data_IF_881038558593
#
_entry.id   IF_881038558593
#
_cell.length_a   1.000
_cell.length_b   1.000
_cell.length_c   1.000
_cell.angle_alpha   90.00
_cell.angle_beta   90.00
_cell.angle_gamma   90.00
#
_symmetry.space_group_name_H-M   'P 1'
#
loop_
_entity.id
_entity.type
_entity.pdbx_description
1 polymer ?
#
# COMPACT_ATOMS: atom_id res chain seq x y z
N UNK A 1 -4.05 8.91 -6.83
CA UNK A 1 -2.90 8.66 -6.93
C UNK A 1 -1.47 8.60 -7.29
N UNK A 2 -1.27 10.07 -8.02
CA UNK A 2 -0.41 10.77 -8.41
C UNK A 2 0.46 11.48 -7.37
N UNK A 3 -0.67 11.90 -6.20
CA UNK A 3 0.04 12.95 -5.17
C UNK A 3 0.80 12.23 -4.20
N UNK A 4 -0.01 11.30 -3.60
CA UNK A 4 1.13 9.98 -3.25
C UNK A 4 2.00 10.08 -3.31
N UNK A 5 2.45 9.48 -4.48
CA UNK A 5 3.54 9.23 -5.14
C UNK A 5 4.54 10.55 -5.17
N UNK A 6 4.17 11.51 -5.65
CA UNK A 6 4.68 12.71 -5.42
C UNK A 6 5.38 13.28 -4.33
N UNK A 7 4.45 13.27 -3.20
CA UNK A 7 4.88 13.47 -1.61
C UNK A 7 6.21 12.87 -1.42
N UNK A 8 5.76 11.14 -1.05
CA UNK A 8 6.94 10.20 -0.90
C UNK A 8 8.18 10.67 -1.45
N UNK A 9 8.12 10.66 -2.98
CA UNK A 9 9.54 10.93 -3.27
C UNK A 9 9.83 12.57 -2.82
N UNK A 10 9.09 13.76 -2.67
CA UNK A 10 9.61 14.90 -2.34
C UNK A 10 10.25 14.56 -0.78
N UNK A 11 9.54 13.67 0.55
CA UNK A 11 9.81 13.15 1.51
C UNK A 11 11.17 12.73 1.30
N UNK A 12 11.46 11.61 0.15
CA UNK A 12 12.52 10.88 0.53
C UNK A 12 13.61 11.78 0.35
N UNK A 13 13.59 12.81 -0.90
CA UNK A 13 14.66 13.89 -0.75
C UNK A 13 14.88 14.40 0.26
N UNK A 14 13.56 15.16 0.99
CA UNK A 14 14.17 15.70 2.24
C UNK A 14 14.49 14.86 3.54
N UNK A 15 14.41 13.56 3.24
CA UNK A 15 15.30 12.41 4.76
C UNK A 15 16.75 12.68 3.84
N UNK A 16 16.76 12.64 2.54
CA UNK A 16 18.52 12.42 2.16
C UNK A 16 19.18 13.80 2.66
N UNK A 17 18.10 14.98 2.51
CA UNK A 17 19.11 15.95 2.81
C UNK A 17 19.20 16.61 4.34
N UNK A 18 18.35 16.18 5.16
CA UNK A 18 18.59 15.92 6.44
C UNK A 18 19.47 15.10 7.35
N UNK A 19 20.15 14.26 6.55
CA UNK A 19 21.64 13.64 6.83
C UNK A 19 22.40 14.54 6.81
N UNK A 20 22.37 15.22 6.09
CA UNK A 20 23.69 16.28 5.86
C UNK A 20 23.60 17.37 6.52
N UNK A 21 22.07 18.43 6.58
CA UNK A 21 21.38 19.51 7.00
C UNK A 21 20.83 19.38 8.05
N UNK A 22 20.55 20.44 8.82
CA UNK A 22 19.69 20.84 9.87
C UNK A 22 18.11 20.77 9.29
N UNK A 23 17.92 21.42 8.10
CA UNK A 23 16.37 21.88 7.58
C UNK A 23 16.51 21.74 6.57
N UNK A 24 15.23 21.04 5.80
CA UNK A 24 14.95 20.47 4.62
C UNK A 24 13.67 21.07 4.43
N UNK A 25 13.16 21.57 2.75
CA UNK A 25 12.10 22.37 2.32
C UNK A 25 11.54 21.26 1.09
N UNK A 26 10.07 21.03 1.66
CA UNK A 26 9.55 20.18 0.68
C UNK A 26 9.01 21.04 -0.31
N UNK A 27 8.79 21.02 -1.27
CA UNK A 27 8.10 21.74 -2.36
C UNK A 27 7.44 20.84 -3.24
N UNK A 28 6.20 21.33 -3.76
CA UNK A 28 5.42 19.96 -4.78
C UNK A 28 4.30 21.11 -5.46
N UNK A 29 4.74 21.08 -6.93
CA UNK A 29 3.95 22.13 -7.49
C UNK A 29 2.49 20.89 -8.16
N UNK A 30 1.08 21.43 -7.68
CA UNK A 30 0.08 21.20 -8.22
C UNK A 30 -0.19 19.73 -7.79
N UNK A 31 0.20 19.51 -5.97
CA UNK A 31 0.05 18.05 -5.44
C UNK A 31 -1.21 17.38 -5.51
N UNK A 32 -2.49 18.46 -5.61
CA UNK A 32 -4.09 18.58 -5.63
C UNK A 32 -4.46 19.49 -5.97
N UNK A 33 -5.41 18.84 -7.32
CA UNK A 33 -6.55 20.09 -7.71
C UNK A 33 -6.15 21.45 -8.58
N UNK A 34 -4.32 21.01 -8.60
CA UNK A 34 -3.52 22.57 -9.09
C UNK A 34 -3.20 22.89 -8.00
N UNK A 35 -3.07 23.21 -6.59
CA UNK A 35 -2.71 23.61 -5.42
C UNK A 35 -1.26 22.99 -5.42
N UNK A 36 -0.08 24.01 -4.95
CA UNK A 36 0.92 23.95 -5.23
C UNK A 36 1.32 23.71 -2.99
N UNK A 37 1.96 22.55 -2.93
CA UNK A 37 2.12 22.00 -1.35
C UNK A 37 3.91 22.89 -0.82
N UNK A 38 3.87 23.10 0.13
CA UNK A 38 5.27 24.23 1.03
C UNK A 38 5.59 23.80 2.18
N UNK A 39 6.02 23.13 2.48
CA UNK A 39 6.62 22.59 4.35
C UNK A 39 8.04 22.91 4.46
N UNK A 40 8.40 22.64 5.15
CA UNK A 40 9.82 22.24 6.06
C UNK A 40 10.03 21.83 7.11
N UNK A 41 10.89 20.77 6.96
CA UNK A 41 10.77 19.96 8.17
C UNK A 41 12.46 20.07 8.94
N UNK A 42 12.40 20.03 10.45
CA UNK A 42 13.31 20.41 10.75
C UNK A 42 14.77 18.74 11.40
N UNK A 43 15.80 18.82 11.26
CA UNK A 43 16.39 17.40 11.66
C UNK A 43 15.96 16.70 13.13
N UNK A 44 15.83 18.01 14.37
CA UNK A 44 15.22 17.39 15.18
C UNK A 44 13.93 16.84 15.41
N UNK A 45 13.36 17.40 14.24
CA UNK A 45 11.46 17.05 14.33
C UNK A 45 11.65 15.84 13.86
N UNK A 46 12.66 15.61 12.35
CA UNK A 46 12.42 13.94 12.18
C UNK A 46 13.10 13.05 13.21
N UNK A 47 13.99 13.53 14.10
CA UNK A 47 15.09 12.53 15.19
C UNK A 47 13.86 12.03 15.93
N UNK A 48 13.11 13.55 16.40
CA UNK A 48 11.61 12.90 17.26
C UNK A 48 10.75 12.32 16.95
N UNK A 49 9.98 12.12 15.51
CA UNK A 49 9.32 11.60 14.78
C UNK A 49 9.84 9.86 14.23
N UNK A 50 11.35 10.09 14.25
CA UNK A 50 11.96 8.46 14.76
C UNK A 50 12.15 7.44 15.32
N UNK A 51 11.91 8.43 16.70
CA UNK A 51 13.04 8.07 18.14
C UNK A 51 12.80 7.14 18.34
N UNK A 52 11.29 6.25 18.75
CA UNK A 52 10.76 5.20 19.14
C UNK A 52 11.34 4.10 18.39
N UNK A 53 11.04 4.63 16.78
CA UNK A 53 12.09 3.18 15.81
C UNK A 53 13.27 3.03 16.42
N UNK A 54 13.92 4.37 16.70
CA UNK A 54 15.73 3.99 16.56
C UNK A 54 16.11 3.78 17.42
N UNK A 55 15.16 3.69 18.81
CA UNK A 55 15.23 2.85 19.83
C UNK A 55 14.97 1.64 19.71
N UNK A 56 13.95 1.07 19.08
CA UNK A 56 13.82 -0.54 18.88
C UNK A 56 15.23 -1.03 18.14
N UNK A 57 15.64 -0.58 17.47
CA UNK A 57 16.69 -0.95 16.65
C UNK A 57 17.79 -1.48 17.75
N UNK A 58 17.54 -1.14 19.14
CA UNK A 58 18.84 -1.09 20.11
C UNK A 58 18.69 -2.92 20.46
N UNK A 59 16.93 -3.47 20.35
CA UNK A 59 16.40 -4.07 21.27
C UNK A 59 17.49 -5.68 20.50
N UNK A 60 17.46 -5.99 19.10
CA UNK A 60 18.23 -6.85 18.31
C UNK A 60 19.88 -6.44 18.82
N UNK A 61 20.41 -5.68 18.42
CA UNK A 61 21.59 -5.45 19.13
C UNK A 61 21.89 -6.15 20.48
N UNK A 62 21.07 -5.54 22.02
CA UNK A 62 21.09 -6.22 22.81
C UNK A 62 21.21 -7.67 23.10
N UNK A 63 19.65 -8.28 22.14
CA UNK A 63 19.96 -9.22 21.92
C UNK A 63 21.11 -10.40 21.76
N UNK A 64 21.57 -9.64 20.41
CA UNK A 64 22.94 -10.13 20.04
C UNK A 64 24.02 -10.28 20.96
N UNK A 65 24.29 -9.17 21.73
CA UNK A 65 25.36 -9.35 22.88
C UNK A 65 24.95 -10.20 23.89
N UNK A 66 23.75 -10.42 24.44
CA UNK A 66 23.24 -10.76 25.39
C UNK A 66 23.49 -13.05 24.81
N UNK A 67 23.54 -13.20 23.42
CA UNK A 67 23.29 -14.71 22.98
C UNK A 67 24.98 -14.43 22.70
N UNK A 68 25.73 -13.68 22.51
CA UNK A 68 27.23 -13.60 22.35
C UNK A 68 27.62 -13.84 23.52
N UNK A 69 27.27 -13.55 24.58
CA UNK A 69 27.93 -13.25 26.09
C UNK A 69 28.79 -12.47 25.93
N UNK A 70 28.76 -11.72 25.60
CA UNK A 70 29.82 -10.44 25.59
C UNK A 70 29.22 -9.44 25.95
N UNK A 71 30.12 -8.66 26.76
CA UNK A 71 30.01 -6.86 27.04
C UNK A 71 30.42 -5.95 26.15
N UNK A 72 29.42 -4.69 26.60
CA UNK A 72 29.79 -3.80 25.37
C UNK A 72 31.15 -3.44 25.04
N UNK A 73 32.15 -3.35 26.25
CA UNK A 73 33.55 -2.92 26.62
C UNK A 73 34.00 -4.26 25.69
N UNK A 74 33.76 -5.62 24.87
CA UNK A 74 34.50 -6.43 24.76
C UNK A 74 34.17 -6.02 23.15
N UNK A 75 33.51 -5.52 22.00
CA UNK A 75 33.90 -5.16 21.01
C UNK A 75 34.54 -4.10 20.42
N UNK A 76 35.26 -4.62 19.48
CA UNK A 76 36.23 -3.75 19.01
C UNK A 76 35.86 -3.05 18.05
N UNK A 77 35.73 -3.08 17.12
CA UNK A 77 35.23 -2.76 15.86
C UNK A 77 33.66 -2.74 15.70
N UNK A 78 32.80 -1.37 14.99
CA UNK A 78 31.78 -1.47 14.70
C UNK A 78 31.70 -1.95 13.20
N UNK A 79 31.19 -2.35 12.60
CA UNK A 79 30.86 -2.13 11.20
C UNK A 79 29.77 -1.39 11.34
N UNK A 80 29.30 -0.53 10.36
CA UNK A 80 28.09 -0.21 9.68
C UNK A 80 27.90 -0.41 8.26
N UNK A 81 27.14 -1.79 8.13
CA UNK A 81 26.45 -2.38 6.58
C UNK A 81 25.34 -1.99 6.30
N UNK A 82 25.14 -1.55 5.00
CA UNK A 82 23.58 -1.11 4.34
C UNK A 82 23.78 0.19 4.70
N UNK A 83 22.99 1.46 3.67
CA UNK A 83 22.28 2.42 4.03
C UNK A 83 20.86 2.82 4.58
N UNK A 84 21.14 2.87 6.16
CA UNK A 84 20.15 2.93 6.98
C UNK A 84 18.94 2.29 7.55
N UNK A 85 18.72 2.00 8.99
CA UNK A 85 17.65 0.58 8.93
C UNK A 85 16.26 1.06 7.38
N UNK A 86 15.71 0.63 6.59
CA UNK A 86 14.50 0.46 6.41
C UNK A 86 13.80 1.13 7.06
N UNK A 87 13.78 2.13 7.21
CA UNK A 87 12.52 2.95 7.65
C UNK A 87 12.02 3.21 6.51
N UNK A 88 10.43 2.66 6.33
CA UNK A 88 9.42 3.12 5.70
C UNK A 88 8.57 4.12 6.12
N UNK A 89 8.61 5.40 5.73
CA UNK A 89 8.04 6.71 6.65
C UNK A 89 6.62 7.24 5.57
N UNK A 90 5.46 6.60 5.90
CA UNK A 90 4.20 6.94 4.97
C UNK A 90 3.58 7.95 5.77
N UNK A 91 3.18 9.45 4.86
CA UNK A 91 2.67 10.10 5.64
C UNK A 91 0.98 9.69 5.10
N UNK A 92 -0.11 10.25 6.03
CA UNK A 92 -1.18 9.97 5.61
C UNK A 92 -1.71 11.39 6.44
N UNK A 93 -2.75 11.93 5.59
CA UNK A 93 -3.30 13.46 6.27
C UNK A 93 -4.89 13.18 6.51
N UNK A 94 -5.38 12.81 7.67
CA UNK A 94 -6.67 12.76 8.24
C UNK A 94 -7.74 13.97 8.49
N UNK A 95 -8.70 14.24 8.32
CA UNK A 95 -10.31 14.83 8.02
C UNK A 95 -9.90 15.90 8.44
N UNK A 96 -9.41 16.40 9.80
CA UNK A 96 -8.77 17.54 10.35
C UNK A 96 -7.79 18.28 9.75
N UNK A 97 -7.02 18.06 8.70
CA UNK A 97 -5.86 18.82 8.81
C UNK A 97 -4.44 17.84 9.48
N UNK A 98 -4.67 16.89 10.42
CA UNK A 98 -3.77 16.45 10.75
C UNK A 98 -3.14 15.69 10.08
N UNK A 99 -1.64 15.62 9.91
CA UNK A 99 -0.25 15.04 9.24
C UNK A 99 -0.48 13.41 10.03
N UNK A 100 -0.12 12.48 9.91
CA UNK A 100 -0.53 11.39 10.42
C UNK A 100 1.14 11.11 9.52
N UNK A 101 2.03 10.96 10.53
CA UNK A 101 3.28 10.60 9.74
C UNK A 101 3.83 9.34 10.36
N UNK A 102 3.64 8.09 10.27
CA UNK A 102 3.54 6.46 10.01
C UNK A 102 5.13 6.25 9.34
N UNK A 103 5.86 6.00 10.78
CA UNK A 103 7.33 5.50 10.43
C UNK A 103 7.60 3.77 10.50
N UNK A 104 7.65 3.70 9.33
CA UNK A 104 7.77 1.48 9.88
C UNK A 104 8.75 1.07 9.48
N UNK A 105 9.93 0.53 10.12
CA UNK A 105 10.81 -0.22 10.32
C UNK A 105 10.83 -1.91 9.32
N UNK A 106 11.24 -1.52 8.35
CA UNK A 106 10.87 -3.13 7.15
C UNK A 106 11.51 -4.24 7.48
N UNK A 107 12.68 -4.03 8.82
CA UNK A 107 13.10 -5.00 9.28
C UNK A 107 12.52 -5.84 10.46
N UNK A 108 11.90 -5.38 11.32
CA UNK A 108 11.27 -5.30 12.39
C UNK A 108 9.82 -5.34 12.41
N UNK A 109 9.30 -4.71 11.16
CA UNK A 109 7.90 -5.10 11.45
C UNK A 109 7.43 -4.17 12.39
N UNK A 110 8.09 -3.14 13.20
CA UNK A 110 7.58 -1.93 13.79
C UNK A 110 7.42 -0.37 13.79
N UNK A 111 6.01 -0.63 13.63
CA UNK A 111 5.65 1.15 13.59
C UNK A 111 5.11 1.70 14.34
N UNK A 112 5.51 3.22 14.11
CA UNK A 112 5.70 4.18 14.80
C UNK A 112 4.44 5.33 14.20
N UNK A 113 3.72 6.26 14.82
CA UNK A 113 3.28 6.83 13.83
C UNK A 113 2.76 8.24 15.11
N UNK A 114 3.09 9.38 14.39
CA UNK A 114 2.92 10.67 15.00
C UNK A 114 2.16 11.65 14.08
N UNK A 115 1.74 12.27 15.09
CA UNK A 115 0.48 12.61 14.33
C UNK A 115 0.51 14.19 14.83
N UNK A 116 0.75 15.16 13.50
CA UNK A 116 1.22 16.53 13.17
C UNK A 116 -0.15 17.23 13.39
N UNK A 117 -0.77 18.20 14.31
CA UNK A 117 -1.83 18.98 14.15
C UNK A 117 -1.70 20.28 13.15
N UNK A 118 -2.68 20.69 12.44
CA UNK A 118 -2.39 21.68 11.53
C UNK A 118 -2.91 23.18 12.66
N UNK A 119 -1.94 23.80 12.90
CA UNK A 119 -1.85 24.96 13.83
C UNK A 119 -2.13 26.16 12.54
N UNK A 120 -1.96 26.03 11.60
CA UNK A 120 -1.38 27.11 10.81
C UNK A 120 -2.33 27.44 9.64
N UNK A 121 -3.38 26.87 9.53
CA UNK A 121 -4.53 27.06 8.40
C UNK A 121 -4.34 27.01 7.30
N UNK A 122 -3.51 25.76 6.49
CA UNK A 122 -3.46 25.04 4.94
C UNK A 122 -4.42 25.05 3.94
N UNK A 123 -5.44 24.03 5.33
CA UNK A 123 -6.49 23.62 4.17
C UNK A 123 -7.96 24.07 5.32
N UNK A 124 -9.07 24.56 4.85
CA UNK A 124 -10.34 24.66 5.39
C UNK A 124 -10.80 23.69 6.01
N UNK A 125 -11.34 23.51 6.97
CA UNK A 125 -11.95 21.89 7.19
C UNK A 125 -12.91 21.52 6.28
N UNK A 126 -13.72 22.29 5.59
CA UNK A 126 -15.02 22.24 4.74
C UNK A 126 -13.95 21.20 3.23
N UNK A 127 -13.25 21.88 2.91
CA UNK A 127 -11.82 21.06 1.90
C UNK A 127 -11.29 19.83 2.10
N UNK A 128 -11.13 19.91 3.50
CA UNK A 128 -10.54 18.67 4.23
C UNK A 128 -11.81 17.78 3.81
N UNK A 129 -12.67 17.45 4.88
CA UNK A 129 -14.25 16.37 4.38
C UNK A 129 -14.51 16.25 3.14
N UNK A 130 -14.55 17.16 1.87
CA UNK A 130 -14.09 17.14 1.03
C UNK A 130 -13.65 15.94 -0.09
N UNK A 131 -12.00 16.17 0.87
CA UNK A 131 -10.92 15.67 0.22
C UNK A 131 -11.00 13.93 0.42
N UNK A 132 -11.67 13.68 1.57
CA UNK A 132 -11.55 12.57 2.82
C UNK A 132 -12.80 11.79 2.32
N UNK A 133 -13.77 12.32 1.80
CA UNK A 133 -15.01 12.03 1.07
C UNK A 133 -14.81 11.20 -0.06
N UNK A 134 -14.18 12.17 -0.96
CA UNK A 134 -13.47 12.04 -2.09
C UNK A 134 -12.59 10.48 -2.07
N UNK A 135 -11.49 10.54 -1.63
CA UNK A 135 -10.89 9.25 -0.98
C UNK A 135 -11.58 8.29 -0.26
N UNK A 136 -12.49 8.17 0.33
CA UNK A 136 -13.35 7.09 0.31
C UNK A 136 -14.11 6.58 -0.87
N UNK A 137 -14.81 7.91 -1.80
CA UNK A 137 -15.51 7.17 -2.76
C UNK A 137 -14.68 6.86 -3.73
N UNK A 138 -13.35 7.10 -3.72
CA UNK A 138 -12.38 6.47 -5.00
C UNK A 138 -12.18 4.89 -4.52
N UNK A 139 -11.61 5.19 -2.98
CA UNK A 139 -11.69 3.17 -2.80
C UNK A 139 -12.54 2.58 -2.81
N UNK A 140 -14.09 2.84 -2.79
CA UNK A 140 -15.22 2.27 -2.70
C UNK A 140 -15.53 2.16 -4.21
N UNK A 141 -15.19 2.83 -5.09
CA UNK A 141 -15.32 2.98 -6.66
C UNK A 141 -14.05 1.89 -7.47
N UNK A 142 -12.82 2.01 -6.77
CA UNK A 142 -11.71 1.42 -6.92
C UNK A 142 -12.14 -0.57 -6.57
N UNK A 143 -12.95 -0.39 -5.50
CA UNK A 143 -13.49 -1.69 -4.58
C UNK A 143 -14.74 -2.24 -5.85
N UNK A 144 -15.59 -1.39 -5.71
CA UNK A 144 -16.62 -1.68 -6.56
C UNK A 144 -16.04 -1.82 -8.13
N UNK A 145 -15.47 -1.04 -8.80
CA UNK A 145 -15.18 -1.68 -9.93
C UNK A 145 -14.41 -2.78 -10.37
N UNK A 146 -13.89 -3.22 -9.39
CA UNK A 146 -13.10 -4.80 -9.16
C UNK A 146 -13.48 -5.80 -9.26
N UNK A 147 -15.04 -5.41 -8.28
CA UNK A 147 -16.42 -6.69 -8.51
C UNK A 147 -16.43 -6.92 -9.98
N UNK A 148 -17.11 -5.26 -10.41
CA UNK A 148 -17.66 -5.20 -11.74
C UNK A 148 -16.57 -6.60 -12.66
N UNK A 149 -15.29 -6.06 -12.65
CA UNK A 149 -14.36 -6.46 -13.58
C UNK A 149 -14.40 -8.38 -13.63
N UNK A 150 -14.28 -8.71 -12.16
CA UNK A 150 -14.76 -9.94 -11.93
C UNK A 150 -15.98 -10.75 -12.75
N UNK A 151 -17.14 -9.90 -12.39
CA UNK A 151 -18.40 -10.36 -12.78
C UNK A 151 -18.22 -10.63 -14.26
N UNK A 152 -17.91 -9.45 -14.35
CA UNK A 152 -17.83 -9.55 -16.23
C UNK A 152 -16.78 -10.37 -16.58
N UNK A 153 -15.56 -11.21 -16.10
CA UNK A 153 -14.50 -11.72 -16.37
C UNK A 153 -15.13 -13.20 -16.82
N UNK A 154 -15.86 -13.18 -15.17
CA UNK A 154 -16.77 -14.83 -15.32
C UNK A 154 -17.77 -15.02 -16.16
N UNK A 155 -18.72 -13.74 -16.45
CA UNK A 155 -19.97 -13.71 -17.57
C UNK A 155 -19.33 -14.42 -19.15
N UNK A 156 -18.14 -13.22 -19.61
CA UNK A 156 -17.65 -12.95 -20.86
C UNK A 156 -16.90 -14.65 -20.99
N UNK A 157 -16.52 -15.42 -19.54
CA UNK A 157 -15.92 -16.59 -19.79
C UNK A 157 -16.92 -17.88 -20.17
N UNK A 158 -17.64 -17.70 -19.41
CA UNK A 158 -19.28 -18.51 -19.62
C UNK A 158 -19.69 -18.48 -20.97
N UNK A 159 -20.13 -16.94 -21.46
CA UNK A 159 -20.59 -17.20 -22.86
C UNK A 159 -19.66 -17.88 -23.82
N UNK A 160 -17.96 -17.20 -24.08
CA UNK A 160 -17.07 -17.87 -24.47
C UNK A 160 -17.56 -19.27 -25.10
N UNK A 161 -17.21 -20.22 -23.48
CA UNK A 161 -17.50 -21.55 -23.52
C UNK A 161 -18.71 -22.22 -24.18
N UNK A 162 -19.87 -21.47 -23.74
CA UNK A 162 -21.50 -21.70 -24.39
C UNK A 162 -21.92 -21.22 -25.96
N UNK A 163 -20.86 -20.23 -26.27
CA UNK A 163 -20.82 -20.02 -27.82
C UNK A 163 -20.83 -21.02 -28.89
N UNK A 164 -22.02 -21.50 -29.66
CA UNK A 164 -22.22 -22.40 -30.57
C UNK A 164 -21.30 -22.48 -31.21
N UNK A 165 -20.09 -21.73 -31.83
CA UNK A 165 -19.21 -21.86 -32.78
C UNK A 165 -17.69 -21.85 -32.40
N UNK A 166 -17.72 -22.08 -30.44
CA UNK A 166 -16.83 -22.53 -29.76
C UNK A 166 -17.09 -23.72 -29.10
N UNK A 167 -18.66 -24.30 -29.53
CA UNK A 167 -18.88 -25.46 -28.75
C UNK A 167 -17.98 -26.32 -28.65
N UNK A 168 -18.18 -26.68 -30.13
CA UNK A 168 -17.21 -27.68 -30.67
C UNK A 168 -15.72 -28.21 -30.57
N UNK A 169 -15.03 -26.96 -30.56
CA UNK A 169 -13.56 -26.91 -30.47
C UNK A 169 -13.21 -27.13 -29.14
N UNK A 170 -13.91 -27.35 -27.73
CA UNK A 170 -13.59 -26.71 -26.57
C UNK A 170 -13.89 -28.35 -26.29
N UNK A 171 -13.14 -29.51 -25.41
CA UNK A 171 -13.39 -31.29 -24.61
C UNK A 171 -14.74 -30.75 -23.99
N UNK A 172 -15.58 -31.60 -24.32
CA UNK A 172 -17.03 -31.26 -23.14
C UNK A 172 -15.99 -31.50 -21.43
N UNK A 173 -15.31 -32.47 -21.57
CA UNK A 173 -14.83 -32.11 -20.01
C UNK A 173 -14.15 -30.72 -19.81
N UNK A 174 -13.56 -30.17 -20.38
CA UNK A 174 -12.96 -28.80 -20.25
C UNK A 174 -14.32 -27.58 -20.16
N UNK A 175 -14.94 -27.72 -21.28
CA UNK A 175 -16.05 -27.02 -20.99
C UNK A 175 -16.57 -27.14 -19.49
N UNK A 176 -17.06 -27.94 -19.13
CA UNK A 176 -17.62 -28.35 -17.90
C UNK A 176 -17.25 -27.77 -16.50
N UNK A 177 -15.70 -27.63 -16.54
CA UNK A 177 -14.63 -27.36 -15.85
C UNK A 177 -15.09 -26.01 -15.29
N UNK A 178 -15.06 -25.10 -16.77
CA UNK A 178 -15.58 -24.05 -17.01
C UNK A 178 -16.45 -23.42 -16.25
N UNK A 179 -17.61 -24.05 -16.60
CA UNK A 179 -18.72 -23.55 -16.55
C UNK A 179 -19.10 -23.64 -14.90
N UNK A 180 -19.11 -25.24 -14.32
CA UNK A 180 -18.97 -25.02 -12.56
C UNK A 180 -17.84 -23.96 -12.33
N UNK A 181 -16.93 -23.71 -11.88
CA UNK A 181 -16.02 -22.82 -11.70
C UNK A 181 -16.83 -21.60 -11.90
N UNK A 182 -17.56 -20.87 -12.94
CA UNK A 182 -17.56 -19.75 -13.24
C UNK A 182 -18.90 -19.59 -12.13
N UNK A 183 -19.95 -20.83 -12.38
CA UNK A 183 -20.75 -20.99 -11.55
C UNK A 183 -20.84 -20.66 -10.02
N UNK A 184 -19.44 -21.37 -9.48
CA UNK A 184 -19.36 -21.00 -8.17
C UNK A 184 -18.55 -20.05 -7.93
N UNK A 185 -18.14 -19.20 -9.01
CA UNK A 185 -17.53 -17.64 -8.79
C UNK A 185 -18.18 -16.93 -8.69
N UNK A 186 -19.57 -16.92 -9.36
CA UNK A 186 -20.56 -16.24 -9.33
C UNK A 186 -21.69 -16.54 -7.85
N UNK A 187 -21.79 -17.52 -7.20
CA UNK A 187 -22.35 -17.77 -6.33
C UNK A 187 -21.72 -17.19 -4.96
N UNK A 188 -20.03 -17.23 -4.58
CA UNK A 188 -19.57 -16.53 -4.33
C UNK A 188 -19.25 -15.00 -4.69
N UNK A 189 -19.63 -14.33 -5.89
CA UNK A 189 -19.85 -12.96 -5.85
C UNK A 189 -21.70 -12.27 -4.92
N UNK A 190 -22.24 -13.51 -5.03
CA UNK A 190 -23.65 -12.60 -4.74
C UNK A 190 -24.04 -12.71 -3.17
N UNK A 191 -22.72 -13.33 -2.45
CA UNK A 191 -22.42 -14.23 -1.16
C UNK A 191 -21.78 -13.01 -0.45
N UNK A 192 -20.62 -12.42 -1.14
CA UNK A 192 -19.50 -11.44 -0.58
C UNK A 192 -19.74 -10.27 -1.13
N UNK A 193 -20.82 -9.34 -1.63
CA UNK A 193 -21.02 -7.77 -1.95
C UNK A 193 -20.25 -7.04 -1.31
N UNK A 194 -19.19 -7.30 -0.23
CA UNK A 194 -18.17 -6.49 0.61
C UNK A 194 -17.03 -7.34 1.05
N UNK A 195 -16.56 -8.25 -0.01
CA UNK A 195 -15.39 -9.14 -0.19
C UNK A 195 -14.12 -8.07 -0.13
N UNK A 196 -13.27 -8.12 0.83
CA UNK A 196 -12.03 -7.69 0.65
C UNK A 196 -10.99 -8.42 -0.40
N UNK A 197 -10.05 -7.10 -1.21
CA UNK A 197 -9.50 -6.99 -2.26
C UNK A 197 -8.76 -8.05 -1.97
N UNK A 198 -8.26 -9.15 -1.38
CA UNK A 198 -7.60 -9.94 -1.38
C UNK A 198 -8.18 -11.22 -1.69
N UNK A 199 -9.59 -11.19 -1.14
CA UNK A 199 -10.78 -12.40 -1.50
C UNK A 199 -10.73 -12.65 -2.89
N UNK A 200 -11.25 -11.26 -3.79
CA UNK A 200 -11.56 -11.44 -4.85
C UNK A 200 -10.38 -11.64 -5.85
N UNK A 201 -9.07 -11.05 -5.41
CA UNK A 201 -7.88 -11.24 -6.32
C UNK A 201 -7.47 -12.95 -6.19
N UNK A 202 -8.06 -13.44 -5.24
CA UNK A 202 -7.56 -15.40 -5.17
C UNK A 202 -9.08 -15.67 -5.73
N UNK A 203 -10.00 -15.25 -6.10
CA UNK A 203 -11.14 -16.20 -6.91
C UNK A 203 -10.80 -15.70 -8.49
N UNK A 204 -9.92 -14.65 -8.63
CA UNK A 204 -9.73 -14.39 -9.99
C UNK A 204 -8.47 -15.22 -10.74
N UNK A 205 -7.91 -15.34 -9.63
CA UNK A 205 -6.47 -16.58 -10.09
C UNK A 205 -7.23 -17.98 -10.19
N UNK A 206 -8.05 -18.48 -9.23
CA UNK A 206 -8.67 -19.56 -8.89
C UNK A 206 -9.47 -19.77 -10.22
N UNK A 207 -10.56 -18.71 -10.89
CA UNK A 207 -11.30 -18.92 -11.98
C UNK A 207 -10.01 -19.04 -13.49
N UNK A 208 -8.71 -17.91 -13.76
CA UNK A 208 -7.65 -17.78 -14.18
C UNK A 208 -7.06 -19.16 -14.70
N UNK A 209 -6.28 -19.85 -13.32
CA UNK A 209 -5.70 -21.41 -13.31
C UNK A 209 -6.63 -21.87 -13.99
N UNK A 210 -8.04 -22.08 -14.14
CA UNK A 210 -9.08 -23.12 -14.95
C UNK A 210 -9.00 -22.89 -16.04
N UNK A 211 -9.61 -21.27 -16.60
CA UNK A 211 -9.48 -20.87 -17.93
C UNK A 211 -8.60 -20.69 -18.94
N UNK A 212 -7.24 -20.29 -18.46
CA UNK A 212 -6.45 -20.00 -19.25
C UNK A 212 -5.21 -21.32 -19.89
N UNK A 213 -6.13 -22.77 -19.46
CA UNK A 213 -4.81 -23.90 -20.20
C UNK A 213 -5.61 -24.27 -21.35
N UNK A 214 -7.10 -23.95 -21.07
CA UNK A 214 -8.21 -24.28 -21.79
C UNK A 214 -8.41 -23.50 -23.06
N UNK A 215 -8.06 -21.93 -23.02
CA UNK A 215 -8.25 -20.96 -23.56
C UNK A 215 -6.85 -20.57 -24.20
N UNK A 216 -5.89 -20.93 -24.06
CA UNK A 216 -4.60 -21.57 -25.35
C UNK A 216 -4.25 -22.28 -25.84
N UNK A 217 -5.66 -23.47 -25.45
CA UNK A 217 -5.82 -24.28 -26.56
C UNK A 217 -6.61 -24.20 -27.66
N UNK A 218 -7.28 -23.22 -27.84
CA UNK A 218 -8.19 -22.86 -28.70
C UNK A 218 -7.31 -22.36 -29.64
#
# INVERSE_FOLDING_TARGET
>A
MRAVWSLRTACERAKRTLYSSTQASIEIDSLFEGIDFYTSITRARFEELGADLFRGTLDPVEKALRDAKLDKSQIHDIVLVGGCAQIEVSFDINGNGILSICAVDKSSGKKNKITISNDNGWLSKEEIERMVQEAERYKAGDEAQREKVLESYTFNMKSTVEDDNLKDKIREDDRKKIVDKSNQTVFWLENHQRAEKEACEHQQKALEKVCDPIITKL
#
